data_IF_057788858812
#
_entry.id   IF_057788858812
#
_cell.length_a   1.000
_cell.length_b   1.000
_cell.length_c   1.000
_cell.angle_alpha   90.00
_cell.angle_beta   90.00
_cell.angle_gamma   90.00
#
_symmetry.space_group_name_H-M   'P 1'
#
loop_
_entity.id
_entity.type
_entity.pdbx_description
1 polymer ?
#
# COMPACT_ATOMS: atom_id res chain seq x y z
N UNK A 1 -10.33 0.41 0.16
CA UNK A 1 -9.31 -0.47 -0.02
C UNK A 1 -8.81 -0.65 -1.64
N UNK A 2 -7.84 -0.15 -1.60
CA UNK A 2 -7.46 0.82 -3.03
C UNK A 2 -6.91 -0.37 -3.55
N UNK A 3 -6.40 -1.84 -2.92
CA UNK A 3 -6.08 -3.02 -3.91
C UNK A 3 -7.02 -3.76 -4.50
N UNK A 4 -7.98 -4.07 -3.87
CA UNK A 4 -9.08 -4.75 -3.56
C UNK A 4 -9.62 -3.96 -4.87
N UNK A 5 -9.99 -2.79 -5.08
CA UNK A 5 -10.85 -2.07 -6.20
C UNK A 5 -10.27 -2.20 -7.33
N UNK A 6 -9.03 -2.77 -7.20
CA UNK A 6 -7.73 -2.96 -8.79
C UNK A 6 -8.05 -4.23 -8.57
N UNK A 7 -8.75 -5.56 -8.14
CA UNK A 7 -8.45 -6.63 -7.79
C UNK A 7 -6.94 -6.85 -7.35
N UNK A 8 -6.28 -6.47 -6.83
CA UNK A 8 -4.70 -6.95 -6.52
C UNK A 8 -4.78 -7.65 -5.09
N UNK A 9 -4.33 -8.97 -5.05
CA UNK A 9 -3.63 -9.90 -3.86
C UNK A 9 -2.83 -8.84 -3.11
N UNK A 10 -2.26 -9.46 -1.88
CA UNK A 10 -1.21 -8.50 -0.94
C UNK A 10 -0.07 -9.03 -1.98
N UNK A 11 0.42 -10.22 -2.34
CA UNK A 11 1.71 -10.57 -2.88
C UNK A 11 1.61 -10.19 -4.32
N UNK A 12 0.39 -9.57 -5.02
CA UNK A 12 0.32 -9.05 -6.15
C UNK A 12 1.09 -7.41 -5.98
N UNK A 13 0.36 -7.15 -4.98
CA UNK A 13 0.83 -5.09 -4.75
C UNK A 13 2.12 -5.29 -4.02
N UNK A 14 2.66 -6.18 -3.53
CA UNK A 14 4.26 -6.33 -3.11
C UNK A 14 5.07 -6.51 -3.70
N UNK A 15 5.20 -7.18 -4.67
CA UNK A 15 5.62 -7.46 -5.57
C UNK A 15 5.94 -5.67 -6.31
N UNK A 16 4.33 -5.50 -6.83
CA UNK A 16 4.71 -4.10 -8.04
C UNK A 16 5.49 -3.50 -7.53
N UNK A 17 5.44 -2.69 -5.97
CA UNK A 17 5.52 -2.13 -5.42
C UNK A 17 7.09 -2.23 -4.40
N UNK A 18 7.56 -3.53 -4.55
CA UNK A 18 9.20 -3.57 -4.06
C UNK A 18 9.27 -3.96 -2.36
N UNK A 19 7.91 -4.06 -1.34
CA UNK A 19 7.73 -4.17 -0.65
C UNK A 19 7.82 -5.74 -0.09
N UNK A 20 7.98 -5.67 1.09
CA UNK A 20 7.54 -7.76 1.37
C UNK A 20 6.02 -7.58 1.86
N UNK A 21 5.49 -8.58 1.58
CA UNK A 21 4.10 -8.79 2.07
C UNK A 21 3.42 -8.46 3.32
N UNK A 22 4.57 -8.71 4.67
CA UNK A 22 4.25 -8.69 5.53
C UNK A 22 3.83 -7.32 5.54
N UNK A 23 5.40 -6.13 5.99
CA UNK A 23 5.22 -4.93 5.64
C UNK A 23 4.10 -3.86 4.64
N UNK A 24 3.49 -4.67 3.79
CA UNK A 24 2.07 -4.15 3.48
C UNK A 24 0.95 -4.95 4.08
N UNK A 25 1.17 -5.91 5.12
CA UNK A 25 0.14 -6.10 5.65
C UNK A 25 0.16 -5.36 7.08
N UNK A 26 1.24 -5.29 7.43
CA UNK A 26 0.97 -4.50 8.92
C UNK A 26 0.84 -2.81 8.20
N UNK A 27 1.03 -2.56 7.49
CA UNK A 27 0.57 -1.12 6.54
C UNK A 27 -0.85 -0.65 6.40
N UNK A 28 -1.06 -1.66 5.91
CA UNK A 28 -3.27 -2.02 5.91
C UNK A 28 -4.03 -2.21 6.75
N UNK A 29 -2.71 -2.57 8.53
CA UNK A 29 -3.61 -3.31 9.67
C UNK A 29 -3.41 -1.71 10.36
N UNK A 30 -2.50 -0.67 9.65
CA UNK A 30 -1.79 1.00 10.61
C UNK A 30 -1.59 0.33 11.83
N UNK A 31 -0.44 -1.24 11.84
CA UNK A 31 -0.27 -1.61 12.77
C UNK A 31 1.43 -1.30 12.89
N UNK A 32 1.98 -0.69 11.58
CA UNK A 32 3.19 0.22 11.40
C UNK A 32 3.03 1.00 10.45
N UNK A 33 4.05 2.51 10.74
CA UNK A 33 4.57 4.02 9.84
C UNK A 33 5.33 2.96 8.67
N UNK A 34 5.44 2.87 7.61
CA UNK A 34 6.04 3.13 6.36
C UNK A 34 6.91 4.07 6.23
N UNK A 35 8.04 3.77 5.69
CA UNK A 35 9.07 4.66 5.16
C UNK A 35 8.71 5.31 4.22
N UNK A 36 9.12 7.13 4.12
CA UNK A 36 8.30 7.47 3.31
C UNK A 36 8.43 7.37 1.54
N UNK A 37 9.56 6.90 1.14
CA UNK A 37 9.68 6.44 -0.38
C UNK A 37 8.48 5.08 -0.18
N UNK A 38 8.37 4.16 0.80
CA UNK A 38 7.01 2.92 0.39
C UNK A 38 6.44 3.52 0.33
N UNK A 39 5.81 5.02 0.80
CA UNK A 39 4.37 5.24 0.23
C UNK A 39 4.78 5.57 -0.53
N UNK A 40 5.65 5.82 -1.64
CA UNK A 40 5.40 6.37 -2.79
C UNK A 40 5.14 4.83 -3.89
N UNK A 41 5.98 4.74 -3.55
CA UNK A 41 6.16 2.64 -4.06
C UNK A 41 4.88 2.23 -4.35
N UNK A 42 4.39 1.96 -2.91
CA UNK A 42 2.99 1.74 -2.89
C UNK A 42 1.70 2.27 -3.88
N UNK A 43 2.36 3.91 -3.87
CA UNK A 43 1.02 4.70 -4.38
C UNK A 43 1.49 4.73 -5.64
N UNK A 44 2.19 4.38 -6.28
CA UNK A 44 2.64 4.52 -7.82
C UNK A 44 2.25 2.65 -8.09
N UNK A 45 2.39 1.47 -7.56
CA UNK A 45 2.08 0.63 -7.86
C UNK A 45 0.29 -0.14 -7.84
N UNK A 46 -0.18 1.50 -7.02
CA UNK A 46 -1.55 1.33 -6.82
C UNK A 46 -2.41 2.44 -7.72
N UNK A 47 -1.49 2.96 -8.27
CA UNK A 47 -1.79 3.82 -9.18
C UNK A 47 -2.84 5.21 -8.98
N UNK A 48 -1.84 5.93 -7.56
CA UNK A 48 -3.19 6.55 -6.86
C UNK A 48 -2.10 7.72 -6.53
N UNK A 49 -2.35 8.89 -5.69
CA UNK A 49 -1.17 9.89 -5.14
C UNK A 49 -1.29 9.03 -3.48
N UNK A 50 0.62 9.24 -2.73
CA UNK A 50 0.27 9.08 -1.68
C UNK A 50 -0.64 9.93 -0.42
N UNK A 51 -1.74 11.06 -0.84
CA UNK A 51 -2.43 11.77 0.04
C UNK A 51 -3.28 10.75 0.37
N UNK A 52 -3.93 10.35 -0.89
CA UNK A 52 -4.81 8.99 -1.02
C UNK A 52 -4.51 8.03 0.05
N UNK A 53 -3.37 7.30 0.46
CA UNK A 53 -3.13 6.39 1.19
C UNK A 53 -3.48 7.05 2.51
N UNK A 54 -2.74 8.60 2.75
CA UNK A 54 -2.92 8.85 4.12
C UNK A 54 -4.52 9.76 4.67
N UNK A 55 -5.19 9.77 3.94
CA UNK A 55 -6.70 10.17 4.69
C UNK A 55 -7.38 9.32 5.15
N UNK A 56 -6.84 8.24 4.93
CA UNK A 56 -7.23 7.85 6.51
C UNK A 56 -9.02 7.10 7.26
N UNK A 57 -10.07 7.51 6.26
CA UNK A 57 -11.20 7.13 5.95
C UNK A 57 -11.56 5.36 5.87
N UNK A 58 -12.34 4.94 6.40
CA UNK A 58 -12.80 3.98 6.19
C UNK A 58 -13.57 3.46 5.27
#
# INVERSE_FOLDING_TARGET
MFRTERGLTQEALALRSGVTRNVLIDAELGRRGLLYERLFDIAEALQVTAGQLMDGNP
#
